data_IF_960359957594
#
_entry.id   IF_960359957594
#
_cell.length_a   1.000
_cell.length_b   1.000
_cell.length_c   1.000
_cell.angle_alpha   90.00
_cell.angle_beta   90.00
_cell.angle_gamma   90.00
#
_symmetry.space_group_name_H-M   'P 1'
#
loop_
_entity.id
_entity.type
_entity.pdbx_description
1 polymer ?
#
# COMPACT_ATOMS: atom_id res chain seq x y z
N UNK A 1 -1.84 -17.84 7.16
CA UNK A 1 -3.08 -17.01 6.09
C UNK A 1 -2.26 -16.04 5.84
N UNK A 2 -1.32 -15.46 6.98
CA UNK A 2 -0.71 -14.16 6.97
C UNK A 2 0.25 -14.07 5.35
N UNK A 3 0.84 -15.46 5.29
CA UNK A 3 1.67 -15.50 4.12
C UNK A 3 0.92 -15.06 2.68
N UNK A 4 -0.20 -15.72 2.27
CA UNK A 4 -0.77 -15.41 1.04
C UNK A 4 -1.52 -14.49 0.83
N UNK A 5 -1.46 -13.24 2.12
CA UNK A 5 -1.80 -11.94 1.98
C UNK A 5 -0.71 -11.02 1.82
N UNK A 6 0.64 -11.85 1.89
CA UNK A 6 2.40 -10.93 1.79
C UNK A 6 2.46 -11.21 0.96
N UNK A 7 2.35 -12.18 -0.26
CA UNK A 7 2.29 -12.86 -1.57
C UNK A 7 1.52 -12.19 -2.30
N UNK A 8 0.39 -11.73 -2.39
CA UNK A 8 -0.99 -10.97 -2.89
C UNK A 8 -0.48 -9.75 -2.66
N UNK A 9 0.12 -9.00 -1.44
CA UNK A 9 0.65 -7.34 -1.31
C UNK A 9 1.95 -7.29 -2.30
N UNK A 10 3.07 -8.35 -2.36
CA UNK A 10 4.00 -8.42 -3.56
C UNK A 10 3.79 -8.47 -4.80
N UNK A 11 2.40 -9.25 -5.08
CA UNK A 11 2.12 -9.17 -6.57
C UNK A 11 1.91 -7.54 -6.88
N UNK A 12 0.93 -7.34 -6.22
CA UNK A 12 0.50 -5.79 -6.49
C UNK A 12 1.55 -4.83 -6.63
N UNK A 13 2.47 -4.61 -5.63
CA UNK A 13 3.63 -3.64 -5.58
C UNK A 13 4.72 -4.29 -7.20
N UNK A 14 4.84 -5.63 -7.43
CA UNK A 14 5.32 -5.59 -8.81
C UNK A 14 4.65 -4.99 -9.74
N UNK A 15 3.43 -5.25 -9.98
CA UNK A 15 2.65 -4.65 -10.71
C UNK A 15 2.75 -2.93 -10.65
N UNK A 16 2.84 -2.72 -9.56
CA UNK A 16 2.98 -1.43 -9.48
C UNK A 16 4.52 -0.59 -9.97
N UNK A 17 5.98 -1.58 -9.33
CA UNK A 17 7.00 -0.92 -9.56
C UNK A 17 7.50 -1.25 -10.81
N UNK A 18 6.99 -2.72 -11.85
CA UNK A 18 7.26 -2.85 -12.94
C UNK A 18 6.32 -2.93 -13.90
N UNK A 19 5.19 -2.96 -13.81
CA UNK A 19 4.36 -2.17 -14.86
C UNK A 19 3.63 -1.39 -14.88
N UNK A 20 3.81 -0.27 -13.88
CA UNK A 20 2.98 0.98 -13.66
C UNK A 20 1.41 1.10 -13.56
N UNK A 21 1.60 -0.49 -13.13
CA UNK A 21 -0.47 -0.61 -13.12
C UNK A 21 -0.84 0.25 -12.03
N UNK A 22 -0.79 1.41 -12.29
CA UNK A 22 -1.76 2.50 -11.14
C UNK A 22 -3.27 2.24 -10.76
N UNK A 23 -3.72 1.42 -12.61
CA UNK A 23 -5.28 1.03 -12.48
C UNK A 23 -5.19 -0.09 -11.39
N UNK A 24 -4.61 -0.95 -11.02
CA UNK A 24 -4.37 -2.24 -10.23
C UNK A 24 -4.69 -2.13 -8.71
N UNK A 25 -4.17 -0.93 -8.05
CA UNK A 25 -4.52 -0.65 -6.72
C UNK A 25 -5.77 0.91 -6.50
N UNK A 26 -5.95 1.59 -7.59
CA UNK A 26 -6.57 2.57 -7.33
C UNK A 26 -8.28 2.91 -7.98
N UNK A 27 -9.18 3.05 -7.25
CA UNK A 27 -10.89 2.95 -7.44
C UNK A 27 -10.81 3.31 -8.50
N UNK A 28 -12.08 2.62 -9.75
CA UNK A 28 -11.95 3.08 -10.78
C UNK A 28 -13.09 4.82 -11.08
N UNK A 29 -13.68 4.83 -9.97
CA UNK A 29 -14.06 6.04 -9.52
C UNK A 29 -13.12 7.23 -9.35
N UNK A 30 -11.99 7.02 -8.97
CA UNK A 30 -11.20 8.01 -8.89
C UNK A 30 -10.32 8.62 -10.29
N UNK A 31 -10.59 9.69 -10.75
CA UNK A 31 -9.94 10.05 -11.93
C UNK A 31 -8.46 9.79 -12.42
N UNK A 32 -8.34 9.75 -13.60
CA UNK A 32 -6.73 9.55 -14.04
C UNK A 32 -5.92 10.25 -13.61
N UNK A 33 -4.86 9.32 -13.18
CA UNK A 33 -3.23 10.35 -13.03
C UNK A 33 -2.88 11.48 -13.87
N UNK A 34 -2.79 12.19 -14.08
CA UNK A 34 -1.42 13.00 -14.98
C UNK A 34 -0.64 11.84 -15.26
N UNK A 35 -0.26 11.98 -16.52
CA UNK A 35 1.00 11.11 -17.29
C UNK A 35 1.85 11.24 -16.50
N UNK A 36 2.80 12.40 -16.29
CA UNK A 36 3.65 12.89 -15.43
C UNK A 36 3.77 12.42 -13.90
N UNK A 37 2.62 12.53 -13.42
CA UNK A 37 2.38 11.84 -12.25
C UNK A 37 2.38 9.97 -11.97
N UNK A 38 2.33 9.25 -12.94
CA UNK A 38 1.86 7.79 -12.90
C UNK A 38 3.25 6.99 -12.53
N UNK A 39 4.37 7.54 -13.33
CA UNK A 39 5.50 6.75 -12.67
C UNK A 39 6.29 7.13 -11.28
N UNK A 40 5.86 8.57 -10.84
CA UNK A 40 6.38 8.98 -9.39
C UNK A 40 5.33 7.84 -8.23
N UNK A 41 4.17 8.42 -8.65
CA UNK A 41 2.95 7.70 -7.93
C UNK A 41 3.20 5.95 -8.11
N UNK A 42 3.29 5.37 -9.06
CA UNK A 42 3.47 4.03 -9.02
C UNK A 42 4.63 3.44 -8.40
N UNK A 43 5.90 4.44 -8.12
CA UNK A 43 7.23 4.10 -7.33
C UNK A 43 6.88 3.94 -6.21
N UNK A 44 6.03 4.86 -5.71
CA UNK A 44 6.29 5.48 -3.93
C UNK A 44 4.98 3.85 -3.55
N UNK A 45 3.80 4.45 -3.79
CA UNK A 45 2.88 3.06 -3.91
C UNK A 45 2.96 2.01 -3.56
N UNK A 46 3.82 1.54 -5.05
CA UNK A 46 4.55 0.20 -4.72
C UNK A 46 5.48 -0.15 -3.61
N UNK A 47 6.56 0.63 -3.67
CA UNK A 47 7.48 0.72 -2.43
C UNK A 47 6.22 1.25 -0.99
N UNK A 48 5.44 1.74 -0.66
CA UNK A 48 4.67 1.27 0.34
C UNK A 48 4.21 -0.09 0.71
N UNK A 49 3.55 -0.63 -0.41
CA UNK A 49 2.90 -2.13 -0.90
C UNK A 49 3.85 -2.83 -0.01
N UNK A 50 5.21 -2.82 -0.56
CA UNK A 50 6.59 -3.50 -0.20
C UNK A 50 6.68 -3.16 1.27
N UNK A 51 6.92 -2.87 1.76
CA UNK A 51 6.85 -2.31 2.80
C UNK A 51 5.66 -2.72 4.09
N UNK A 52 4.75 -2.76 3.59
CA UNK A 52 3.33 -3.27 4.38
C UNK A 52 3.19 -4.90 4.13
N UNK A 53 3.71 -5.23 3.24
CA UNK A 53 4.71 -6.96 3.02
C UNK A 53 5.33 -7.06 3.92
N UNK A 54 5.99 -6.53 4.41
CA UNK A 54 7.24 -6.61 4.78
C UNK A 54 6.57 -6.83 6.81
N UNK A 55 6.01 -5.79 6.66
CA UNK A 55 5.37 -6.04 8.71
C UNK A 55 4.26 -6.98 8.24
N UNK A 56 3.69 -7.62 7.28
CA UNK A 56 2.33 -8.74 7.44
C UNK A 56 3.79 -10.03 8.09
N UNK A 57 4.92 -10.33 7.23
CA UNK A 57 5.96 -11.44 7.54
C UNK A 57 6.23 -10.93 8.94
N UNK A 58 6.61 -9.65 9.28
CA UNK A 58 6.97 -9.75 10.67
C UNK A 58 6.12 -10.12 11.61
N UNK A 59 4.58 -9.80 11.54
CA UNK A 59 3.07 -10.18 12.61
C UNK A 59 3.21 -11.44 12.30
N UNK A 60 3.55 -12.63 10.96
CA UNK A 60 3.13 -13.91 11.24
C UNK A 60 4.25 -14.46 12.33
N UNK A 61 5.72 -13.69 12.65
CA UNK A 61 6.53 -14.31 13.35
C UNK A 61 6.35 -13.77 14.49
N UNK A 62 5.63 -12.46 14.83
CA UNK A 62 6.18 -11.91 15.97
C UNK A 62 4.30 -12.78 16.90
N UNK A 63 3.42 -12.68 16.02
CA UNK A 63 2.17 -13.17 16.61
C UNK A 63 2.58 -14.90 17.04
N UNK A 64 3.57 -15.76 16.67
CA UNK A 64 3.79 -17.08 17.31
C UNK A 64 3.89 -16.62 19.17
N UNK A 65 4.53 -15.68 19.42
CA UNK A 65 5.32 -15.81 20.28
C UNK A 65 4.13 -14.69 21.52
N UNK A 66 3.73 -13.56 20.92
CA UNK A 66 2.48 -12.51 21.66
C UNK A 66 1.61 -12.11 20.62
N UNK A 67 0.23 -12.64 20.65
CA UNK A 67 -0.91 -12.79 19.68
C UNK A 67 -1.60 -10.72 19.92
N UNK A 68 -1.50 -10.47 21.35
CA UNK A 68 -1.73 -8.86 21.28
C UNK A 68 -1.06 -7.92 20.93
N UNK A 69 0.37 -8.09 20.81
CA UNK A 69 1.64 -7.57 20.06
C UNK A 69 1.37 -7.46 18.78
N UNK A 70 1.32 -8.85 18.30
CA UNK A 70 0.91 -8.58 17.01
C UNK A 70 -0.27 -8.15 16.28
N UNK A 71 -1.30 -8.27 16.99
CA UNK A 71 -2.72 -7.07 17.15
C UNK A 71 -2.01 -5.81 16.90
N UNK A 72 -1.59 -5.28 17.83
CA UNK A 72 -0.98 -3.82 18.43
C UNK A 72 -0.15 -3.55 17.13
N UNK A 73 0.87 -4.39 16.55
CA UNK A 73 1.61 -4.08 15.27
C UNK A 73 0.98 -3.70 13.92
N UNK A 74 -0.43 -4.93 14.04
CA UNK A 74 -1.00 -4.92 12.59
C UNK A 74 -1.57 -3.23 12.82
N UNK A 75 -2.40 -2.97 13.30
CA UNK A 75 -3.03 -1.36 13.90
C UNK A 75 -2.37 -0.35 13.65
N UNK A 76 -0.97 -0.49 14.20
CA UNK A 76 0.19 0.47 14.04
C UNK A 76 0.81 0.48 12.49
N UNK A 77 0.63 -0.41 11.84
CA UNK A 77 1.04 -0.83 10.68
C UNK A 77 0.27 -0.13 9.32
N UNK A 78 -1.30 -0.57 9.44
CA UNK A 78 -1.78 0.34 9.21
C UNK A 78 -2.34 1.64 9.16
N UNK A 79 -2.25 2.05 10.51
CA UNK A 79 -2.06 3.77 10.60
C UNK A 79 -1.33 4.37 10.06
N UNK A 80 0.10 3.66 9.64
CA UNK A 80 1.29 4.36 9.04
C UNK A 80 1.15 4.07 7.16
N UNK A 81 0.55 3.15 7.02
CA UNK A 81 0.49 2.95 5.56
C UNK A 81 -0.92 3.91 5.16
N UNK A 82 -1.97 3.59 5.52
CA UNK A 82 -3.33 4.84 5.54
C UNK A 82 -2.88 6.12 5.44
N UNK A 83 -1.81 6.55 6.49
CA UNK A 83 -1.33 8.38 6.62
C UNK A 83 -0.02 8.13 5.26
N UNK A 84 0.80 7.29 4.86
CA UNK A 84 1.29 7.52 3.95
C UNK A 84 0.93 7.90 2.20
N UNK A 85 -0.42 6.36 2.25
CA UNK A 85 -0.99 6.82 1.23
C UNK A 85 -2.05 8.15 1.11
N UNK A 86 -2.05 8.35 2.40
CA UNK A 86 -2.98 10.07 1.99
C UNK A 86 -1.88 11.09 1.22
N UNK A 87 -0.75 10.84 1.68
CA UNK A 87 0.22 11.72 1.36
C UNK A 87 0.96 11.66 -0.07
N UNK A 88 0.68 10.19 -0.39
CA UNK A 88 1.17 10.02 -2.03
C UNK A 88 0.07 10.29 -3.04
N UNK A 89 -1.37 10.34 -2.63
CA UNK A 89 -2.55 10.92 -2.94
C UNK A 89 -2.58 12.01 -3.13
N UNK A 90 -1.95 13.36 -2.04
CA UNK A 90 -2.59 14.61 -2.25
C UNK A 90 -1.29 15.19 -3.20
N UNK A 91 0.07 14.29 -2.79
CA UNK A 91 1.17 14.71 -4.01
C UNK A 91 0.70 14.68 -5.34
N UNK A 92 0.07 13.27 -5.77
CA UNK A 92 0.25 13.09 -7.16
C UNK A 92 -1.10 12.72 -7.76
N UNK A 93 -2.08 12.27 -6.77
CA UNK A 93 -3.63 11.96 -7.08
C UNK A 93 -4.27 13.46 -7.67
N UNK A 94 -5.23 13.04 -8.32
CA UNK A 94 -6.66 14.08 -9.20
C UNK A 94 -7.18 14.22 -7.88
N UNK A 95 -7.23 15.53 -7.14
CA UNK A 95 -7.73 16.58 -6.09
C UNK A 95 -9.00 16.19 -6.40
N UNK A 96 -10.17 15.76 -7.24
CA UNK A 96 -11.60 15.35 -7.25
C UNK A 96 -11.59 14.72 -6.64
N UNK A 97 -11.53 13.70 -6.05
CA UNK A 97 -11.67 12.32 -4.93
C UNK A 97 -11.67 12.81 -3.65
N UNK A 98 -10.41 14.10 -3.14
CA UNK A 98 -10.21 14.27 -2.07
C UNK A 98 -10.77 14.95 -1.20
N UNK A 99 -11.68 15.43 -1.49
CA UNK A 99 -13.46 16.23 -1.07
C UNK A 99 -13.77 15.64 0.43
N UNK A 100 -13.09 16.12 1.37
CA UNK A 100 -14.20 15.92 2.41
C UNK A 100 -15.61 16.15 2.67
#
# INVERSE_FOLDING_TARGET
MQLFMGAIFIYYAVKLLVFKDVDAVRPKEWGKLKEENVEPYAKEMGILILCFAACVFVMEVVSQYDGLMGMLFLLLSIAVVFFRFKKIEEKYGNRNHMGM
#
